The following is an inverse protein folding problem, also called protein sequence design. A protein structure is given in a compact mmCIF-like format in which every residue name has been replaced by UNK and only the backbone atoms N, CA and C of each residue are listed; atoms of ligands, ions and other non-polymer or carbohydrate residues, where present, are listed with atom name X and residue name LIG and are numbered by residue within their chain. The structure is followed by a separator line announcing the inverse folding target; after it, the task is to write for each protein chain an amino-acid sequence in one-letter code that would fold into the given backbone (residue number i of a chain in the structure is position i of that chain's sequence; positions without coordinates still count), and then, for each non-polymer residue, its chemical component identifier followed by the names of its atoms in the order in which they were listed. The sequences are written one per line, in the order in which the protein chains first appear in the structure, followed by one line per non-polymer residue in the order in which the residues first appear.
data_IF_934707532379
#
_entry.id   IF_934707532379
#
_cell.length_a   1.000
_cell.length_b   1.000
_cell.length_c   1.000
_cell.angle_alpha   90.00
_cell.angle_beta   90.00
_cell.angle_gamma   90.00
#
_symmetry.space_group_name_H-M   'P 1'
#
loop_
_entity.id
_entity.type
_entity.pdbx_description
1 polymer ?
#
# COMPACT_ATOMS: atom_id res chain seq x y z
N UNK A 1 -41.67 18.10 29.59
CA UNK A 1 -39.89 18.06 29.33
C UNK A 1 -39.61 16.44 29.06
N UNK A 2 -40.07 16.16 28.37
CA UNK A 2 -39.46 14.93 27.84
C UNK A 2 -39.08 14.35 26.56
N UNK A 3 -39.28 14.67 25.54
CA UNK A 3 -39.01 14.39 24.30
C UNK A 3 -37.50 14.78 23.71
N UNK A 4 -36.95 15.37 24.41
CA UNK A 4 -35.63 15.93 23.89
C UNK A 4 -34.25 15.22 24.26
N UNK A 5 -34.25 13.97 25.65
CA UNK A 5 -33.57 13.32 26.07
C UNK A 5 -33.68 11.54 24.83
N UNK A 6 -35.18 11.34 24.70
CA UNK A 6 -34.88 10.33 23.01
C UNK A 6 -33.98 11.09 21.68
N UNK A 7 -34.60 12.22 21.81
CA UNK A 7 -33.80 12.74 20.32
C UNK A 7 -31.78 12.79 20.63
N UNK A 8 -32.08 13.32 21.59
CA UNK A 8 -30.44 13.56 21.86
C UNK A 8 -29.85 11.81 21.88
N UNK A 9 -30.25 11.16 22.73
CA UNK A 9 -29.61 9.65 22.65
C UNK A 9 -30.01 8.53 21.04
N UNK A 10 -31.06 8.82 20.76
CA UNK A 10 -31.31 8.50 19.35
C UNK A 10 -30.26 9.10 18.31
N UNK A 11 -29.95 10.43 18.36
CA UNK A 11 -28.60 10.97 17.87
C UNK A 11 -27.28 10.36 18.08
N UNK A 12 -27.38 10.38 19.50
CA UNK A 12 -25.76 9.96 19.60
C UNK A 12 -25.48 8.71 19.23
N UNK A 13 -26.84 7.46 19.20
CA UNK A 13 -26.41 6.17 18.97
C UNK A 13 -26.16 6.14 17.34
N UNK A 14 -26.83 7.10 16.58
CA UNK A 14 -26.88 6.75 15.09
C UNK A 14 -25.71 8.09 14.62
N UNK A 15 -24.93 8.75 15.38
CA UNK A 15 -23.65 9.33 15.66
C UNK A 15 -22.52 8.20 15.08
N UNK A 16 -23.14 7.17 16.65
CA UNK A 16 -21.74 6.11 16.86
C UNK A 16 -21.80 5.35 16.12
N UNK A 17 -22.58 4.71 15.72
CA UNK A 17 -22.60 4.03 14.36
C UNK A 17 -22.61 4.04 13.19
N UNK A 18 -22.75 5.72 12.94
CA UNK A 18 -22.32 5.96 11.46
C UNK A 18 -21.09 6.11 11.15
N UNK A 19 -20.69 6.64 12.68
CA UNK A 19 -18.81 7.11 13.13
C UNK A 19 -18.29 5.83 13.20
N UNK A 20 -18.38 4.50 14.00
CA UNK A 20 -17.99 3.20 13.76
C UNK A 20 -18.03 2.56 12.05
N UNK A 21 -18.88 2.05 11.37
CA UNK A 21 -19.26 2.32 10.20
C UNK A 21 -18.26 2.90 9.24
N UNK A 22 -18.18 4.06 9.08
CA UNK A 22 -17.45 4.88 8.41
C UNK A 22 -16.10 4.67 8.49
N UNK A 23 -15.20 4.35 9.72
CA UNK A 23 -14.04 4.05 10.19
C UNK A 23 -14.05 2.80 10.13
N UNK A 24 -14.71 1.56 9.79
CA UNK A 24 -14.49 0.51 9.10
C UNK A 24 -14.57 0.06 7.76
N UNK A 25 -14.72 1.38 6.75
CA UNK A 25 -14.56 1.57 5.63
C UNK A 25 -14.12 2.27 5.69
N UNK A 26 -13.35 3.42 6.00
CA UNK A 26 -11.90 3.98 5.77
C UNK A 26 -10.85 2.79 5.92
N UNK A 27 -11.54 1.81 6.89
CA UNK A 27 -10.18 0.98 6.92
C UNK A 27 -9.94 -0.35 6.26
N UNK A 28 -11.32 -0.41 5.30
CA UNK A 28 -11.28 -1.25 3.98
C UNK A 28 -10.92 -0.86 3.02
N UNK A 29 -11.07 0.17 2.74
CA UNK A 29 -10.36 0.44 1.22
C UNK A 29 -8.66 0.46 1.36
N UNK A 30 -8.55 0.51 2.50
CA UNK A 30 -7.24 0.35 2.56
C UNK A 30 -6.40 -0.78 2.57
N UNK A 31 -7.43 -1.77 3.52
CA UNK A 31 -7.16 -3.17 2.74
C UNK A 31 -6.84 -3.60 1.72
N UNK A 32 -7.78 -3.49 1.36
CA UNK A 32 -8.04 -3.90 -0.42
C UNK A 32 -7.29 -3.52 -1.05
N UNK A 33 -6.60 -2.84 -1.02
CA UNK A 33 -5.71 -1.42 -2.32
C UNK A 33 -4.29 -3.24 -1.67
N UNK A 34 -4.16 -2.58 -0.49
CA UNK A 34 -2.57 -3.87 -0.14
C UNK A 34 -2.62 -5.21 -0.47
N UNK A 35 -4.12 -5.66 -0.64
CA UNK A 35 -4.56 -7.08 -1.24
C UNK A 35 -4.58 -7.01 -2.76
N UNK A 36 -4.72 -5.66 -3.54
CA UNK A 36 -5.15 -5.32 -4.90
C UNK A 36 -6.11 -5.66 -5.35
N UNK A 37 -6.85 -6.18 -4.39
CA UNK A 37 -8.45 -6.30 -4.75
C UNK A 37 -9.50 -5.67 -5.19
N UNK A 38 -8.97 -5.80 -6.94
CA UNK A 38 -9.88 -4.51 -7.43
C UNK A 38 -11.11 -5.06 -7.40
N UNK A 39 -12.02 -5.90 -7.36
CA UNK A 39 -12.86 -6.21 -7.24
C UNK A 39 -13.79 -5.33 -5.97
N UNK A 40 -13.30 -5.46 -4.34
CA UNK A 40 -13.63 -5.24 -3.07
C UNK A 40 -13.24 -3.91 -3.15
N UNK A 41 -12.11 -3.00 -3.87
CA UNK A 41 -12.18 -1.42 -3.98
C UNK A 41 -13.32 -0.87 -4.75
N UNK A 42 -13.83 -1.47 -6.25
CA UNK A 42 -15.05 -1.14 -6.54
C UNK A 42 -16.59 -1.23 -5.42
N UNK A 43 -16.60 -2.08 -5.38
CA UNK A 43 -17.89 -2.58 -3.99
C UNK A 43 -17.75 -1.22 -2.81
N UNK A 44 -16.31 -1.39 -2.65
CA UNK A 44 -16.38 -0.39 -1.33
C UNK A 44 -16.85 1.02 -1.80
N UNK A 45 -16.38 1.60 -3.00
CA UNK A 45 -17.06 2.58 -3.70
C UNK A 45 -17.99 3.13 -3.95
N UNK A 46 -18.82 1.81 -4.51
CA UNK A 46 -19.92 1.89 -5.36
C UNK A 46 -21.50 1.94 -3.69
N UNK A 47 -20.68 1.49 -2.77
CA UNK A 47 -21.36 1.52 -1.25
C UNK A 47 -21.54 2.76 -0.87
N UNK A 48 -19.97 3.51 -0.43
CA UNK A 48 -19.80 4.69 0.19
C UNK A 48 -19.38 5.84 -0.37
N UNK A 49 -19.38 5.65 -1.99
CA UNK A 49 -19.55 6.87 -2.87
C UNK A 49 -18.15 7.68 -2.42
N UNK A 50 -18.18 8.93 -2.70
CA UNK A 50 -16.99 9.71 -3.50
C UNK A 50 -16.22 10.53 -2.04
N UNK A 51 -16.78 10.11 -0.77
CA UNK A 51 -15.91 9.80 0.97
C UNK A 51 -14.68 9.24 0.35
N UNK A 52 -14.92 7.85 0.51
CA UNK A 52 -13.88 6.53 0.58
C UNK A 52 -12.80 6.61 0.21
N UNK A 53 -12.88 7.31 -1.04
CA UNK A 53 -11.58 7.24 -1.54
C UNK A 53 -10.75 8.37 -1.60
N UNK A 54 -10.96 9.20 -0.35
CA UNK A 54 -10.31 10.81 -0.56
C UNK A 54 -10.23 10.09 1.50
N UNK A 55 -10.78 9.72 2.09
CA UNK A 55 -10.56 9.12 3.61
C UNK A 55 -9.26 8.40 3.73
N UNK A 56 -8.37 9.33 5.10
CA UNK A 56 -7.19 9.34 5.63
C UNK A 56 -6.53 8.18 6.80
N UNK A 57 -5.59 7.35 6.50
CA UNK A 57 -5.27 6.90 7.48
C UNK A 57 -4.73 6.93 8.82
N UNK A 58 -4.64 6.63 9.62
CA UNK A 58 -3.34 7.23 10.94
C UNK A 58 -2.08 8.10 10.58
N UNK A 59 -1.60 8.06 9.42
CA UNK A 59 -0.52 9.03 8.95
C UNK A 59 -0.82 9.99 8.08
N UNK A 60 -2.04 10.24 7.46
CA UNK A 60 -2.64 11.06 6.74
C UNK A 60 -2.81 10.47 4.80
N UNK A 61 -2.47 9.21 5.15
CA UNK A 61 -2.03 8.82 3.75
C UNK A 61 -3.53 8.69 3.06
N UNK A 62 -4.30 8.77 2.49
CA UNK A 62 -5.26 8.12 1.21
C UNK A 62 -4.85 7.08 0.53
N UNK A 63 -6.43 6.27 0.15
CA UNK A 63 -6.14 5.22 -1.26
C UNK A 63 -5.30 5.24 -1.91
N UNK A 64 -5.57 6.96 -2.82
CA UNK A 64 -4.49 6.79 -4.17
C UNK A 64 -3.05 6.97 -3.39
N UNK A 65 -2.58 7.45 -2.06
CA UNK A 65 -1.27 7.07 -1.97
C UNK A 65 -0.75 5.33 -1.68
N UNK A 66 -1.36 4.96 -0.79
CA UNK A 66 -1.43 3.43 -0.84
C UNK A 66 -1.43 2.63 -2.06
N UNK A 67 -2.34 2.86 -3.26
CA UNK A 67 -1.68 3.01 -4.73
C UNK A 67 -0.58 2.84 -5.87
N UNK A 68 -0.01 4.05 -4.96
CA UNK A 68 1.35 4.59 -5.67
C UNK A 68 2.58 4.00 -4.56
N UNK A 69 2.41 3.76 -3.66
CA UNK A 69 2.98 2.83 -3.21
C UNK A 69 3.47 1.39 -3.40
N UNK A 70 2.24 0.71 -4.21
CA UNK A 70 2.42 -0.54 -4.49
C UNK A 70 2.77 -0.37 -6.29
N UNK A 71 2.71 0.81 -7.44
CA UNK A 71 2.43 0.90 -8.51
C UNK A 71 1.12 0.07 -8.59
N UNK A 72 0.25 0.34 -8.12
CA UNK A 72 -1.26 -0.54 -8.81
C UNK A 72 -1.69 0.80 -9.81
N UNK A 73 -1.20 0.98 -10.63
CA UNK A 73 -2.17 1.84 -12.19
C UNK A 73 -3.74 1.65 -12.13
N UNK A 74 -4.56 0.22 -11.81
CA UNK A 74 -5.81 -0.02 -12.36
C UNK A 74 -6.34 0.65 -11.02
N UNK A 75 -5.61 0.33 -9.38
CA UNK A 75 -6.61 0.73 -9.29
C UNK A 75 -6.40 2.54 -8.56
N UNK A 76 -5.42 2.90 -9.03
CA UNK A 76 -5.24 4.47 -9.20
C UNK A 76 -6.16 4.93 -10.64
N UNK A 77 -6.60 4.52 -11.44
CA UNK A 77 -7.34 4.62 -11.96
C UNK A 77 -8.90 4.81 -11.23
N UNK A 78 -8.79 3.45 -10.74
CA UNK A 78 -10.99 3.65 -10.16
C UNK A 78 -10.83 4.61 -9.56
N UNK A 79 -9.63 4.67 -8.36
CA UNK A 79 -9.74 5.74 -7.24
C UNK A 79 -9.62 7.45 -7.90
N UNK A 80 -9.08 7.68 -9.23
CA UNK A 80 -9.50 8.86 -9.57
C UNK A 80 -10.58 9.40 -10.32
N UNK A 81 -11.08 7.92 -10.81
CA UNK A 81 -12.81 7.83 -11.72
C UNK A 81 -13.75 8.74 -10.28
N UNK A 82 -13.50 8.18 -9.14
CA UNK A 82 -14.26 8.14 -7.94
C UNK A 82 -14.28 9.14 -7.34
N UNK A 83 -13.30 10.28 -7.67
CA UNK A 83 -12.84 10.92 -7.37
C UNK A 83 -11.78 11.56 -6.24
N UNK A 84 -11.15 10.63 -6.19
CA UNK A 84 -9.61 10.76 -5.21
C UNK A 84 -9.20 11.90 -5.41
N UNK A 85 -8.63 12.43 -4.44
CA UNK A 85 -7.96 14.21 -4.66
C UNK A 85 -5.80 13.62 -5.20
N UNK A 86 -5.89 14.05 -6.30
CA UNK A 86 -4.68 13.55 -6.82
C UNK A 86 -3.34 14.21 -5.90
N UNK A 87 -3.82 15.15 -5.37
CA UNK A 87 -2.84 16.19 -4.87
C UNK A 87 -2.97 16.02 -3.24
N UNK A 88 -3.48 15.05 -2.57
CA UNK A 88 -3.96 15.21 -1.41
C UNK A 88 -2.67 14.62 -0.87
N UNK A 89 -2.67 15.25 0.69
CA UNK A 89 -1.47 15.42 1.76
C UNK A 89 -1.58 14.64 2.69
N UNK A 90 -0.52 13.92 2.56
CA UNK A 90 0.21 13.11 4.30
C UNK A 90 0.14 13.79 5.41
N UNK A 91 0.63 13.67 6.56
CA UNK A 91 0.72 14.39 7.86
C UNK A 91 2.17 15.22 7.73
N UNK A 92 3.03 14.33 7.06
CA UNK A 92 4.23 14.80 6.57
C UNK A 92 4.51 15.51 4.95
N UNK A 93 3.20 15.93 4.71
CA UNK A 93 3.18 16.94 3.70
C UNK A 93 3.15 16.17 2.29
N UNK A 94 3.58 14.56 2.21
CA UNK A 94 3.85 14.09 0.74
C UNK A 94 2.39 13.75 0.40
N UNK A 95 2.33 13.53 -1.07
CA UNK A 95 1.23 13.62 -2.05
C UNK A 95 1.92 12.27 -2.64
N UNK A 96 0.58 11.44 -3.24
CA UNK A 96 0.50 9.96 -4.40
C UNK A 96 1.83 9.98 -4.82
N UNK A 97 2.19 11.37 -5.78
CA UNK A 97 3.16 11.30 -6.78
C UNK A 97 4.34 11.25 -6.17
N UNK A 98 4.66 11.82 -5.18
CA UNK A 98 5.83 11.50 -3.61
C UNK A 98 6.53 9.59 -3.96
N UNK A 99 5.36 9.16 -3.80
CA UNK A 99 5.23 8.31 -3.08
C UNK A 99 5.57 6.97 -4.41
N UNK A 100 4.94 7.34 -5.66
CA UNK A 100 4.91 6.73 -6.82
C UNK A 100 6.15 6.86 -7.75
N UNK A 101 6.61 8.12 -7.63
CA UNK A 101 8.46 8.46 -8.03
C UNK A 101 9.55 7.93 -7.00
N UNK A 102 9.13 7.86 -5.42
CA UNK A 102 10.08 7.02 -5.03
C UNK A 102 10.07 5.28 -4.87
N UNK A 103 9.21 4.75 -5.56
CA UNK A 103 9.10 3.50 -6.50
C UNK A 103 9.95 3.84 -8.08
N UNK A 104 10.43 4.37 -8.24
CA UNK A 104 10.16 4.85 -9.93
C UNK A 104 8.87 3.96 -10.76
N UNK A 105 8.36 4.16 -10.38
CA UNK A 105 6.54 3.73 -10.88
C UNK A 105 6.73 5.39 -12.38
N UNK A 106 7.05 4.64 -12.90
CA UNK A 106 7.10 5.76 -14.26
C UNK A 106 5.64 6.24 -14.98
N UNK A 107 4.94 4.74 -15.20
CA UNK A 107 3.40 4.76 -15.44
C UNK A 107 2.73 5.27 -14.88
N UNK A 108 2.69 4.79 -13.82
CA UNK A 108 1.54 5.70 -12.39
C UNK A 108 2.39 7.28 -12.04
N UNK A 109 3.38 7.45 -12.32
CA UNK A 109 3.93 9.08 -11.93
C UNK A 109 3.56 9.95 -13.48
N UNK A 110 3.63 8.95 -14.12
CA UNK A 110 2.73 9.77 -15.73
C UNK A 110 1.37 9.98 -15.35
N UNK A 111 0.33 9.06 -15.36
CA UNK A 111 -0.68 8.97 -15.28
C UNK A 111 -1.72 10.12 -14.03
N UNK A 112 -0.99 10.20 -13.02
CA UNK A 112 -0.86 11.25 -11.84
C UNK A 112 -0.51 12.17 -12.73
N UNK A 113 0.08 12.91 -12.78
CA UNK A 113 0.37 14.52 -13.70
C UNK A 113 -0.20 14.26 -14.73
N UNK A 114 -1.03 13.40 -15.41
CA UNK A 114 -1.73 14.15 -16.19
C UNK A 114 -2.96 13.91 -16.30
N UNK A 115 -3.49 13.28 -14.92
CA UNK A 115 -4.63 13.67 -13.93
C UNK A 115 -4.51 14.93 -12.59
N UNK A 116 -3.29 15.79 -13.33
CA UNK A 116 -3.47 16.85 -12.28
C UNK A 116 -2.35 16.83 -11.23
N UNK A 117 -1.70 16.12 -10.68
CA UNK A 117 -0.26 15.97 -9.83
C UNK A 117 0.56 17.15 -10.08
N UNK A 118 0.89 18.18 -9.14
CA UNK A 118 1.39 18.77 -9.31
C UNK A 118 3.35 18.44 -8.56
N UNK A 119 3.63 18.76 -10.11
CA UNK A 119 5.44 18.03 -9.90
C UNK A 119 6.06 18.99 -8.99
N UNK A 120 5.75 20.12 -8.83
CA UNK A 120 6.95 21.24 -7.75
C UNK A 120 5.95 20.57 -5.98
N UNK A 121 5.14 20.12 -6.18
CA UNK A 121 4.20 20.25 -5.04
C UNK A 121 5.31 20.07 -3.44
N UNK A 122 5.62 20.99 -2.59
CA UNK A 122 6.72 20.40 -1.30
C UNK A 122 5.62 20.07 -0.21
N UNK A 123 6.46 18.92 0.10
CA UNK A 123 6.46 18.08 1.51
C UNK A 123 6.62 19.38 2.81
N UNK A 124 6.28 18.44 4.01
CA UNK A 124 6.72 19.87 5.29
C UNK A 124 7.92 20.18 5.54
N UNK A 125 9.18 18.89 4.77
CA UNK A 125 10.60 19.25 4.79
C UNK A 125 11.38 20.14 3.63
N UNK A 126 10.08 20.88 2.30
CA UNK A 126 10.33 21.82 1.72
C UNK A 126 10.78 20.81 0.27
N UNK A 127 10.89 19.23 0.36
CA UNK A 127 11.11 18.22 -0.68
C UNK A 127 10.43 18.01 -1.16
N UNK A 128 10.06 18.11 -2.41
CA UNK A 128 9.42 17.96 -4.17
C UNK A 128 9.71 16.54 -4.13
N UNK A 129 8.90 16.17 -5.35
CA UNK A 129 9.18 14.49 -5.84
C UNK A 129 10.69 14.37 -6.57
N UNK A 130 11.18 15.23 -6.97
CA UNK A 130 12.47 14.87 -7.46
C UNK A 130 13.12 15.00 -6.77
N UNK A 131 13.39 15.41 -5.19
CA UNK A 131 14.12 14.98 -4.43
C UNK A 131 14.28 13.56 -3.86
N UNK A 132 12.72 13.14 -4.18
CA UNK A 132 12.22 11.54 -3.77
C UNK A 132 12.88 11.01 -4.95
N UNK A 133 12.94 11.10 -6.04
CA UNK A 133 13.35 10.56 -6.85
C UNK A 133 15.03 10.40 -6.80
N UNK A 134 15.49 11.76 -6.38
CA UNK A 134 17.45 11.75 -6.37
C UNK A 134 17.11 10.67 -4.66
N UNK A 135 16.94 10.61 -3.87
CA UNK A 135 16.59 9.57 -2.66
C UNK A 135 16.42 8.18 -3.34
N UNK A 136 15.86 7.58 -4.08
CA UNK A 136 15.48 6.52 -4.00
C UNK A 136 16.41 6.21 -5.42
N UNK A 137 17.09 7.31 -6.07
CA UNK A 137 17.54 6.73 -7.61
C UNK A 137 17.06 6.50 -8.73
N UNK A 138 15.43 6.80 -8.79
CA UNK A 138 14.47 7.03 -9.61
C UNK A 138 14.84 7.78 -11.27
N UNK A 139 15.64 7.14 -11.34
CA UNK A 139 16.27 8.32 -12.94
C UNK A 139 15.13 8.61 -14.20
N UNK A 140 14.55 7.06 -14.16
CA UNK A 140 13.13 8.02 -15.24
C UNK A 140 12.33 8.49 -14.80
N UNK A 141 11.79 8.28 -13.26
CA UNK A 141 11.01 9.18 -12.33
C UNK A 141 11.61 10.52 -13.03
N UNK A 142 12.55 10.94 -12.45
CA UNK A 142 13.35 11.89 -11.77
C UNK A 142 13.34 12.64 -13.63
N UNK A 143 13.54 12.19 -15.03
CA UNK A 143 13.34 12.36 -16.27
C UNK A 143 12.15 12.74 -16.66
N UNK A 144 11.19 11.89 -16.50
CA UNK A 144 9.92 12.66 -16.20
C UNK A 144 8.96 13.61 -15.70
N UNK A 145 9.68 13.63 -14.40
CA UNK A 145 9.30 15.08 -13.82
C UNK A 145 9.83 16.27 -14.37
N UNK A 146 10.85 16.02 -14.63
CA UNK A 146 11.65 17.54 -15.44
C UNK A 146 10.90 17.62 -16.83
N UNK A 147 10.66 16.59 -16.74
CA UNK A 147 10.01 16.59 -18.80
C UNK A 147 8.74 17.19 -18.63
N UNK A 148 7.92 16.87 -17.36
CA UNK A 148 6.63 17.76 -16.99
C UNK A 148 6.72 18.96 -16.08
N UNK A 149 8.03 19.92 -16.37
CA UNK A 149 8.28 21.33 -15.53
C UNK A 149 8.56 20.79 -13.99
N UNK A 150 9.32 20.31 -13.60
CA UNK A 150 9.41 20.00 -12.33
C UNK A 150 10.89 20.85 -12.44
N UNK A 151 11.47 21.66 -11.30
CA UNK A 151 12.36 22.28 -10.98
C UNK A 151 13.90 21.31 -10.65
N UNK A 152 14.65 21.31 -11.32
CA UNK A 152 16.02 20.85 -11.40
C UNK A 152 16.25 21.13 -9.81
N UNK A 153 16.40 22.51 -9.39
CA UNK A 153 17.32 23.55 -8.62
C UNK A 153 15.99 23.61 -7.34
N UNK A 154 14.87 23.45 -7.22
CA UNK A 154 14.17 23.49 -6.02
C UNK A 154 14.75 23.13 -4.77
N UNK A 155 15.22 23.91 -3.79
CA UNK A 155 15.41 23.55 -2.73
C UNK A 155 14.53 23.03 -1.63
N UNK A 156 14.98 22.27 -0.89
CA UNK A 156 14.44 22.12 0.63
C UNK A 156 14.35 23.12 1.84
N UNK A 157 13.90 22.75 2.83
CA UNK A 157 13.85 23.36 3.77
C UNK A 157 14.84 24.08 4.39
N UNK A 158 16.38 23.15 4.58
CA UNK A 158 17.84 23.51 4.77
C UNK A 158 19.20 24.20 3.47
N UNK A 159 17.67 24.37 2.20
CA UNK A 159 18.47 24.72 1.15
C UNK A 159 19.39 23.51 0.32
N UNK A 160 18.95 22.39 0.22
CA UNK A 160 19.23 21.19 -0.24
C UNK A 160 18.48 21.24 -1.41
N UNK A 161 19.39 20.88 -2.55
CA UNK A 161 18.77 20.74 -4.11
C UNK A 161 18.34 18.89 -4.04
N UNK A 162 18.12 18.77 -5.44
CA UNK A 162 17.50 16.90 -5.22
C UNK A 162 19.27 16.30 -5.82
N UNK A 163 20.02 17.42 -6.40
CA UNK A 163 21.59 16.88 -6.48
C UNK A 163 22.14 16.26 -5.30
N UNK A 164 22.19 17.26 -4.42
CA UNK A 164 22.73 16.84 -2.81
C UNK A 164 22.00 15.61 -2.07
N UNK A 165 20.75 15.51 -2.56
CA UNK A 165 20.28 14.43 -1.60
C UNK A 165 20.92 13.18 -2.95
N UNK A 166 21.09 13.21 -4.48
CA UNK A 166 21.50 12.55 -5.03
C UNK A 166 23.04 11.95 -4.65
N UNK A 167 23.84 12.87 -4.93
CA UNK A 167 25.06 12.16 -4.72
C UNK A 167 25.21 11.77 -3.21
N UNK A 168 24.73 12.67 -1.89
CA UNK A 168 24.13 12.04 -0.93
C UNK A 168 24.36 10.29 -0.92
N UNK A 169 23.54 10.08 -2.04
CA UNK A 169 23.00 9.16 -1.56
C UNK A 169 23.23 8.14 -2.49
N UNK A 170 24.41 8.06 -3.04
CA UNK A 170 25.57 7.70 -4.42
C UNK A 170 24.16 7.26 -5.15
N UNK A 171 23.13 7.82 -5.34
CA UNK A 171 22.28 7.71 -6.50
C UNK A 171 22.87 8.22 -8.14
N UNK A 172 23.57 6.70 -8.45
CA UNK A 172 24.36 7.55 -9.71
C UNK A 172 23.47 7.63 -10.89
N UNK A 173 22.58 7.20 -11.22
CA UNK A 173 21.89 7.43 -12.68
C UNK A 173 21.38 8.66 -12.30
N UNK A 174 20.41 8.86 -11.39
CA UNK A 174 19.95 10.45 -10.88
C UNK A 174 20.60 11.31 -10.76
N UNK A 175 22.35 11.28 -9.92
CA UNK A 175 23.01 12.05 -10.54
C UNK A 175 22.85 12.51 -11.85
N UNK A 176 23.06 11.27 -12.80
CA UNK A 176 23.19 11.62 -14.00
C UNK A 176 22.14 12.97 -14.54
N UNK A 177 21.19 12.08 -14.86
CA UNK A 177 19.61 12.51 -15.25
C UNK A 177 19.63 14.42 -14.93
N UNK A 178 19.86 14.24 -13.59
CA UNK A 178 19.77 15.68 -13.02
C UNK A 178 20.77 16.80 -13.59
N UNK A 179 22.40 16.63 -13.56
CA UNK A 179 23.34 17.35 -14.18
C UNK A 179 22.97 17.80 -15.83
N UNK A 180 22.25 16.34 -16.26
CA UNK A 180 22.01 16.21 -17.70
C UNK A 180 20.93 17.36 -18.59
N UNK A 181 20.43 17.64 -17.03
CA UNK A 181 19.28 18.67 -17.19
C UNK A 181 19.25 19.94 -16.72
N UNK A 182 20.63 20.40 -16.05
CA UNK A 182 20.73 21.88 -15.69
C UNK A 182 20.92 21.99 -13.93
N UNK A 183 20.88 20.60 -13.35
CA UNK A 183 21.09 20.80 -12.12
C UNK A 183 22.41 21.35 -11.25
N UNK A 184 22.49 22.61 -10.77
CA UNK A 184 23.21 23.88 -10.40
C UNK A 184 24.14 23.03 -9.19
N UNK A 185 25.60 22.34 -9.76
CA UNK A 185 26.80 21.73 -9.21
C UNK A 185 27.18 22.37 -7.83
N UNK A 186 27.28 23.80 -7.97
CA UNK A 186 27.39 25.01 -7.03
C UNK A 186 26.70 25.07 -5.82
N UNK A 187 25.34 25.01 -6.05
CA UNK A 187 24.33 25.37 -5.31
C UNK A 187 24.59 25.28 -3.82
N UNK A 188 24.90 26.09 -3.00
CA UNK A 188 24.95 25.95 -1.32
C UNK A 188 23.43 25.55 -0.60
N UNK A 189 23.92 24.56 0.45
CA UNK A 189 23.04 24.57 1.57
C UNK A 189 22.84 25.72 2.64
N UNK A 190 22.50 25.86 3.58
CA UNK A 190 22.40 26.57 4.44
C UNK A 190 23.60 26.74 5.48
N UNK A 191 24.08 25.62 4.78
CA UNK A 191 25.37 25.33 6.02
C UNK A 191 26.54 25.59 4.90
N UNK A 192 26.19 26.05 3.72
CA UNK A 192 27.30 26.63 2.95
C UNK A 192 27.84 24.89 2.15
N UNK A 193 27.35 24.10 2.56
CA UNK A 193 27.89 22.41 1.66
C UNK A 193 27.14 22.97 0.21
N UNK A 194 28.16 22.51 -0.72
CA UNK A 194 27.47 22.11 -2.03
C UNK A 194 27.33 20.36 -2.41
N UNK A 195 26.62 20.07 -3.63
CA UNK A 195 26.21 18.81 -4.00
C UNK A 195 27.69 18.49 -4.18
N UNK A 196 28.76 18.71 -4.50
CA UNK A 196 30.31 17.76 -5.00
C UNK A 196 30.97 17.59 -3.39
N UNK A 197 30.71 18.48 -2.29
CA UNK A 197 31.43 18.16 -1.24
C UNK A 197 31.34 16.60 -0.71
N UNK A 198 29.42 16.32 -0.85
CA UNK A 198 29.01 15.06 -0.71
C UNK A 198 29.99 13.40 -1.47
N UNK A 199 30.27 13.49 -2.20
CA UNK A 199 30.95 12.55 -3.34
C UNK A 199 32.17 11.72 -2.92
N UNK A 200 31.83 10.46 -2.98
CA UNK A 200 32.41 9.26 -2.32
C UNK A 200 33.01 8.36 -3.17
N UNK A 201 32.18 7.76 -4.03
CA UNK A 201 32.51 7.35 -5.18
C UNK A 201 32.87 7.71 -6.42
N UNK A 202 34.06 6.82 -7.23
CA UNK A 202 34.44 7.22 -8.80
C UNK A 202 33.03 7.13 -9.13
N UNK A 203 32.09 6.46 -9.21
CA UNK A 203 30.94 6.20 -10.24
C UNK A 203 29.95 7.57 -9.79
N UNK A 204 29.77 8.52 -8.46
CA UNK A 204 29.38 9.33 -9.01
C UNK A 204 30.01 10.60 -9.46
N UNK A 205 30.89 10.94 -9.25
CA UNK A 205 32.18 11.63 -10.35
C UNK A 205 31.85 11.49 -11.29
N UNK A 206 31.94 10.19 -11.96
CA UNK A 206 31.76 10.12 -13.27
C UNK A 206 30.54 10.45 -13.71
N UNK A 207 29.48 10.11 -12.94
CA UNK A 207 28.24 10.36 -13.50
C UNK A 207 27.76 12.20 -13.43
N UNK A 208 28.77 12.84 -12.65
CA UNK A 208 28.34 14.23 -13.11
C UNK A 208 29.24 14.72 -14.23
N UNK A 209 30.51 13.85 -14.17
CA UNK A 209 31.30 14.47 -15.63
C UNK A 209 30.70 13.87 -16.96
N UNK A 210 30.27 12.85 -16.86
CA UNK A 210 29.53 12.59 -18.10
C UNK A 210 28.43 13.64 -18.15
N UNK A 211 27.53 13.52 -17.30
CA UNK A 211 26.39 14.75 -16.76
C UNK A 211 26.57 15.88 -17.67
N UNK A 212 27.57 16.73 -17.41
CA UNK A 212 28.35 17.57 -17.92
C UNK A 212 28.33 17.62 -19.74
N UNK A 213 29.45 16.34 -19.44
CA UNK A 213 29.92 16.44 -21.13
C UNK A 213 28.63 16.32 -22.14
N UNK A 214 27.50 15.90 -22.02
CA UNK A 214 25.90 15.81 -22.48
C UNK A 214 25.66 17.41 -22.37
N UNK A 215 25.95 18.33 -21.81
CA UNK A 215 25.35 19.51 -21.83
C UNK A 215 26.37 20.47 -23.26
N UNK A 216 27.72 20.17 -23.32
CA UNK A 216 28.77 20.42 -24.12
C UNK A 216 27.84 20.31 -25.66
N UNK A 217 27.13 19.38 -25.91
CA UNK A 217 26.70 18.55 -27.31
C UNK A 217 25.14 18.98 -27.63
N UNK A 218 24.48 19.44 -26.35
CA UNK A 218 23.27 19.48 -26.45
C UNK A 218 22.99 21.06 -27.61
N UNK A 219 24.16 21.78 -27.30
CA UNK A 219 24.12 23.39 -27.72
C UNK A 219 24.07 23.54 -29.18
N UNK A 220 23.85 22.72 -30.06
CA UNK A 220 23.73 22.35 -31.56
C UNK A 220 22.08 22.71 -32.02
N UNK A 221 21.62 23.54 -32.63
CA UNK A 221 20.69 23.88 -32.61
C UNK A 221 19.55 23.50 -33.94
N UNK A 222 18.22 22.71 -33.50
CA UNK A 222 17.51 21.82 -34.18
C UNK A 222 16.24 22.74 -34.34
N UNK A 223 15.39 22.73 -35.33
CA UNK A 223 14.12 23.26 -35.26
C UNK A 223 12.88 22.68 -34.86
N UNK A 224 11.75 23.59 -34.29
CA UNK A 224 10.18 23.14 -34.50
C UNK A 224 9.76 22.56 -35.80
N UNK A 225 8.95 21.57 -35.84
CA UNK A 225 7.66 21.47 -34.54
C UNK A 225 6.35 22.02 -35.70
N UNK A 226 5.18 21.33 -35.55
CA UNK A 226 3.23 21.76 -35.55
C UNK A 226 3.11 20.42 -36.11
N UNK A 227 1.95 19.73 -35.73
CA UNK A 227 0.46 20.45 -35.41
C UNK A 227 -0.98 20.01 -35.88
N UNK A 228 -1.89 20.10 -34.55
CA UNK A 228 -3.27 19.38 -34.78
C UNK A 228 -3.44 18.21 -34.80
N UNK A 229 -5.03 17.73 -34.68
CA UNK A 229 -6.37 18.61 -33.70
C UNK A 229 -7.30 17.68 -33.44
N UNK A 230 -8.12 17.39 -32.64
CA UNK A 230 -9.65 17.42 -32.50
C UNK A 230 -10.11 16.10 -32.61
N UNK A 231 -11.80 15.57 -32.27
CA UNK A 231 -12.44 15.91 -31.23
C UNK A 231 -13.28 14.48 -30.03
N UNK A 232 -14.60 15.10 -30.41
CA UNK A 232 -15.62 14.30 -29.45
C UNK A 232 -16.88 14.06 -29.58
N UNK A 233 -17.93 13.77 -28.87
CA UNK A 233 -18.45 12.58 -28.13
C UNK A 233 -19.25 11.70 -28.10
N UNK A 234 -20.31 10.65 -28.15
CA UNK A 234 -21.14 10.91 -27.18
C UNK A 234 -22.09 9.44 -26.50
N UNK A 235 -22.00 9.17 -25.26
CA UNK A 235 -23.63 8.83 -24.69
C UNK A 235 -23.57 7.06 -24.75
N UNK A 236 -24.46 6.03 -23.60
CA UNK A 236 -24.91 6.09 -23.03
C UNK A 236 -25.03 5.21 -21.72
N UNK A 237 -25.49 5.31 -20.39
CA UNK A 237 -26.71 4.71 -19.80
C UNK A 237 -27.03 3.27 -19.36
N UNK A 238 -27.87 2.77 -18.48
CA UNK A 238 -28.64 3.05 -17.28
C UNK A 238 -28.40 2.02 -16.00
N UNK A 239 -28.69 2.58 -14.60
CA UNK A 239 -29.77 1.81 -13.56
C UNK A 239 -29.28 0.79 -13.00
N UNK A 240 -28.95 -0.23 -11.86
CA UNK A 240 -29.83 0.10 -10.95
C UNK A 240 -30.35 -1.49 -9.86
N UNK A 241 -30.29 -2.39 -9.03
CA UNK A 241 -31.35 -1.91 -7.81
C UNK A 241 -30.81 -2.15 -6.54
N UNK A 242 -31.64 -2.27 -5.81
CA UNK A 242 -31.33 -2.88 -4.16
C UNK A 242 -31.84 -3.97 -3.76
N UNK A 243 -31.06 -4.42 -2.54
CA UNK A 243 -31.94 -5.01 -2.18
C UNK A 243 -31.09 -5.22 -0.38
N UNK A 244 -31.69 -5.32 1.02
CA UNK A 244 -31.64 -5.22 2.37
C UNK A 244 -32.10 -6.14 2.95
N UNK A 245 -31.67 -7.43 3.97
CA UNK A 245 -32.54 -7.69 5.41
C UNK A 245 -30.81 -8.82 5.63
N UNK A 246 -31.34 -9.05 7.62
CA UNK A 246 -29.86 -9.42 7.89
C UNK A 246 -29.82 -10.88 8.48
N UNK A 247 -28.60 -11.68 9.16
CA UNK A 247 -28.55 -12.51 9.65
C UNK A 247 -29.25 -14.00 9.43
N UNK A 248 -28.54 -14.59 8.13
CA UNK A 248 -29.00 -16.42 8.28
C UNK A 248 -27.66 -16.80 7.17
N UNK A 249 -27.25 -17.76 7.64
CA UNK A 249 -26.01 -18.52 6.80
C UNK A 249 -25.83 -18.15 5.80
N UNK A 250 -24.93 -17.82 5.23
CA UNK A 250 -24.40 -17.01 3.85
C UNK A 250 -24.10 -18.27 2.97
N UNK A 251 -24.38 -18.61 1.89
CA UNK A 251 -23.75 -19.64 1.40
C UNK A 251 -23.01 -18.86 0.06
N UNK A 252 -21.89 -19.05 -0.46
CA UNK A 252 -21.27 -19.00 -1.64
C UNK A 252 -21.29 -19.72 -3.39
N UNK A 253 -20.77 -18.82 -4.16
CA UNK A 253 -20.83 -19.87 -5.15
C UNK A 253 -19.77 -21.20 -5.63
N UNK A 254 -19.23 -21.14 -4.01
CA UNK A 254 -18.12 -22.34 -4.61
C UNK A 254 -18.70 -23.48 -3.60
N UNK A 255 -20.01 -22.88 -2.96
CA UNK A 255 -20.48 -23.94 -2.01
C UNK A 255 -20.04 -23.76 -0.17
N UNK A 256 -18.97 -23.10 -0.23
CA UNK A 256 -18.68 -22.70 1.08
C UNK A 256 -20.00 -22.04 1.88
N UNK A 257 -20.00 -21.79 3.19
CA UNK A 257 -21.27 -21.48 4.36
C UNK A 257 -20.45 -20.68 5.71
N UNK A 258 -21.21 -19.28 5.19
CA UNK A 258 -20.15 -18.80 6.57
C UNK A 258 -21.30 -18.22 7.60
N UNK A 259 -21.14 -18.25 9.06
CA UNK A 259 -21.90 -17.65 10.30
C UNK A 259 -21.09 -16.69 10.70
N UNK A 260 -21.49 -15.06 10.48
CA UNK A 260 -20.40 -14.38 10.97
C UNK A 260 -20.81 -13.15 10.51
N UNK A 261 -20.58 -12.14 10.82
CA UNK A 261 -20.70 -10.33 10.52
C UNK A 261 -20.03 -10.69 8.85
N UNK A 262 -21.17 -10.03 7.81
CA UNK A 262 -20.87 -10.26 7.28
C UNK A 262 -20.06 -8.63 6.10
N UNK A 263 -19.14 -7.70 5.84
CA UNK A 263 -18.99 -6.24 5.12
C UNK A 263 -18.50 -6.31 3.75
N UNK A 264 -19.16 -6.02 2.83
CA UNK A 264 -18.80 -5.83 1.25
C UNK A 264 -18.92 -7.52 0.82
N UNK A 265 -20.21 -8.13 1.27
CA UNK A 265 -20.30 -9.43 0.81
C UNK A 265 -19.10 -10.90 1.31
N UNK A 266 -18.73 -10.17 2.69
CA UNK A 266 -17.17 -11.06 2.94
C UNK A 266 -17.21 -11.01 4.08
N UNK A 267 -16.57 -12.35 4.79
CA UNK A 267 -16.80 -12.68 6.06
C UNK A 267 -15.88 -11.32 7.19
N UNK A 268 -16.51 -10.88 8.52
CA UNK A 268 -15.86 -9.55 9.06
C UNK A 268 -16.36 -10.14 10.13
N UNK A 269 -15.42 -9.12 11.36
CA UNK A 269 -15.81 -9.55 12.77
C UNK A 269 -15.66 -11.07 13.10
N UNK A 270 -16.05 -11.42 14.42
CA UNK A 270 -16.21 -13.37 14.08
C UNK A 270 -17.08 -13.61 13.89
N UNK A 271 -16.62 -14.85 12.96
CA UNK A 271 -17.43 -15.83 12.83
C UNK A 271 -16.70 -17.07 12.29
N UNK A 272 -17.60 -18.06 11.40
CA UNK A 272 -16.54 -19.62 11.39
C UNK A 272 -17.08 -19.57 9.51
N UNK A 273 -16.21 -19.78 8.90
CA UNK A 273 -16.45 -20.52 7.68
C UNK A 273 -16.26 -22.21 7.55
N UNK A 274 -17.63 -22.76 7.20
CA UNK A 274 -17.23 -24.01 6.42
C UNK A 274 -16.77 -24.16 4.90
N UNK A 275 -15.95 -25.19 4.35
CA UNK A 275 -15.19 -25.18 2.78
C UNK A 275 -16.38 -26.09 2.74
N UNK A 276 -15.93 -26.46 0.95
CA UNK A 276 -17.22 -27.71 0.95
C UNK A 276 -16.06 -29.13 0.83
N UNK A 277 -14.75 -29.07 1.06
CA UNK A 277 -14.57 -30.19 1.31
C UNK A 277 -14.39 -30.58 2.87
N UNK A 278 -14.85 -30.15 3.80
CA UNK A 278 -15.24 -30.38 4.82
C UNK A 278 -13.94 -29.71 6.09
N UNK A 279 -13.32 -29.11 5.49
CA UNK A 279 -12.27 -27.84 6.49
C UNK A 279 -13.30 -26.98 6.91
N UNK A 280 -12.80 -25.85 8.36
CA UNK A 280 -13.41 -24.83 8.52
C UNK A 280 -12.53 -24.37 9.24
N UNK A 281 -12.65 -22.62 9.45
CA UNK A 281 -12.22 -21.69 9.81
C UNK A 281 -13.02 -21.04 10.94
N UNK A 282 -12.65 -21.19 12.47
CA UNK A 282 -13.59 -20.08 13.77
C UNK A 282 -12.46 -19.33 14.09
N UNK A 283 -12.87 -17.73 13.77
CA UNK A 283 -12.06 -16.92 14.13
C UNK A 283 -12.22 -15.29 14.21
N UNK A 284 -11.79 -14.78 13.88
CA UNK A 284 -11.45 -13.60 13.64
C UNK A 284 -11.45 -12.82 12.41
N UNK A 285 -12.19 -12.48 11.29
CA UNK A 285 -12.11 -12.39 10.01
C UNK A 285 -12.18 -10.96 9.43
N UNK A 286 -11.29 -10.53 8.57
CA UNK A 286 -11.67 -9.22 7.99
C UNK A 286 -11.21 -8.68 6.27
N UNK A 287 -12.68 -8.88 5.91
CA UNK A 287 -12.72 -8.55 4.56
C UNK A 287 -12.61 -9.95 3.76
N UNK A 288 -12.93 -11.17 4.41
CA UNK A 288 -13.19 -12.24 3.65
C UNK A 288 -11.26 -13.55 3.62
N UNK A 289 -10.80 -12.64 5.14
CA UNK A 289 -9.31 -13.28 4.62
C UNK A 289 -9.93 -13.49 7.34
N UNK A 290 -8.67 -14.68 7.09
CA UNK A 290 -8.54 -14.84 8.55
C UNK A 290 -7.38 -13.75 9.32
N UNK A 291 -8.05 -13.24 10.54
CA UNK A 291 -7.20 -11.95 10.72
C UNK A 291 -7.20 -11.55 12.52
N UNK A 292 -6.05 -12.01 13.24
CA UNK A 292 -6.13 -11.73 14.47
C UNK A 292 -5.81 -13.59 15.13
N UNK A 293 -6.49 -14.07 16.25
CA UNK A 293 -6.85 -14.95 16.62
C UNK A 293 -7.98 -16.05 16.07
N UNK A 294 -7.53 -17.33 15.71
CA UNK A 294 -8.33 -18.11 15.36
C UNK A 294 -8.07 -19.64 15.15
N UNK A 295 -9.01 -20.76 15.00
CA UNK A 295 -8.58 -22.08 14.52
C UNK A 295 -9.23 -22.35 13.50
N UNK A 296 -8.20 -22.85 12.68
CA UNK A 296 -8.33 -23.87 11.14
C UNK A 296 -8.60 -25.28 11.90
N UNK A 297 -10.28 -25.92 11.45
CA UNK A 297 -9.88 -27.39 11.45
C UNK A 297 -10.04 -27.96 9.94
N UNK A 298 -9.49 -29.10 9.99
CA UNK A 298 -8.78 -30.09 8.62
C UNK A 298 -10.06 -30.73 8.36
N UNK A 299 -10.77 -31.58 7.40
CA UNK A 299 -11.44 -32.43 7.38
C UNK A 299 -11.01 -33.98 7.88
N UNK A 300 -9.73 -33.84 8.22
CA UNK A 300 -9.63 -35.05 8.92
C UNK A 300 -9.24 -34.85 10.13
N UNK A 301 -9.86 -34.32 11.44
CA UNK A 301 -10.25 -33.69 12.58
C UNK A 301 -8.70 -32.74 13.39
N UNK A 302 -7.57 -32.90 12.20
CA UNK A 302 -6.60 -32.19 12.71
C UNK A 302 -6.66 -30.55 12.70
N UNK A 303 -6.09 -29.60 13.82
CA UNK A 303 -6.68 -28.32 13.96
C UNK A 303 -5.23 -27.77 14.57
N UNK A 304 -5.73 -26.67 13.88
CA UNK A 304 -3.87 -25.21 13.58
C UNK A 304 -4.83 -24.42 14.27
N UNK A 305 -4.30 -23.72 15.85
CA UNK A 305 -5.00 -22.50 16.12
C UNK A 305 -3.81 -21.58 16.48
N UNK A 306 -3.94 -19.76 16.26
CA UNK A 306 -2.93 -18.90 16.46
C UNK A 306 -3.41 -17.80 15.74
N UNK A 307 -2.43 -17.19 15.69
CA UNK A 307 -2.45 -15.06 15.15
C UNK A 307 -2.41 -15.53 13.49
N UNK A 308 -3.42 -15.12 13.00
CA UNK A 308 -3.78 -15.48 11.51
C UNK A 308 -3.36 -13.83 10.61
N UNK A 309 -3.14 -13.57 9.50
CA UNK A 309 -2.92 -12.39 8.80
C UNK A 309 -2.87 -13.16 7.31
N UNK A 310 -4.49 -13.30 6.39
CA UNK A 310 -4.55 -13.96 5.37
C UNK A 310 -4.74 -15.62 5.80
N UNK A 311 -4.35 -16.14 4.31
CA UNK A 311 -4.17 -17.77 4.81
C UNK A 311 -3.08 -18.03 5.25
N UNK A 312 -2.04 -17.37 6.24
CA UNK A 312 -1.19 -17.94 6.76
C UNK A 312 -1.22 -16.84 8.61
N UNK A 313 -0.57 -18.24 9.29
CA UNK A 313 -0.23 -17.62 10.88
C UNK A 313 0.55 -16.79 10.14
N UNK A 314 1.05 -15.87 11.44
CA UNK A 314 1.71 -14.93 11.36
C UNK A 314 3.31 -15.13 11.66
N UNK A 315 4.27 -15.18 11.22
CA UNK A 315 5.43 -15.97 11.03
C UNK A 315 5.82 -15.57 12.66
N UNK A 316 5.68 -16.78 13.47
CA UNK A 316 6.05 -17.30 14.68
C UNK A 316 5.14 -18.43 15.58
N UNK A 317 4.64 -18.20 16.77
CA UNK A 317 4.29 -19.19 17.34
C UNK A 317 3.10 -19.93 16.78
N UNK A 318 2.45 -21.32 16.65
CA UNK A 318 0.85 -21.41 16.33
C UNK A 318 1.09 -23.14 17.27
N UNK A 319 -0.32 -23.29 17.45
CA UNK A 319 -0.42 -24.79 17.76
C UNK A 319 -0.93 -25.79 17.18
N UNK A 320 -0.65 -26.97 16.88
CA UNK A 320 -1.45 -27.94 16.15
C UNK A 320 -1.51 -28.98 16.94
N UNK A 321 -2.72 -29.42 16.84
CA UNK A 321 -3.73 -30.98 17.30
C UNK A 321 -3.96 -31.69 16.14
N UNK A 322 -2.90 -32.94 16.44
CA UNK A 322 -3.34 -34.18 15.23
C UNK A 322 -4.31 -34.86 15.73
N UNK A 323 -4.63 -35.68 14.93
CA UNK A 323 -5.99 -36.58 14.65
C UNK A 323 -5.93 -37.74 16.04
N UNK A 324 -4.30 -38.27 16.02
CA UNK A 324 -3.71 -39.14 16.54
C UNK A 324 -3.79 -39.19 18.19
N UNK A 325 -3.94 -37.52 18.40
CA UNK A 325 -3.10 -37.24 19.62
C UNK A 325 -2.21 -36.24 19.87
N UNK A 326 -1.22 -35.98 19.04
CA UNK A 326 0.14 -35.97 18.75
C UNK A 326 -0.21 -34.67 19.12
N UNK A 327 0.51 -33.01 19.37
CA UNK A 327 0.46 -32.07 19.67
C UNK A 327 1.82 -30.97 19.51
N UNK A 328 1.80 -30.27 18.78
CA UNK A 328 2.75 -29.31 18.79
C UNK A 328 2.64 -27.78 18.76
N UNK A 329 3.49 -27.04 19.87
CA UNK A 329 3.86 -25.89 19.72
C UNK A 329 4.96 -24.99 19.37
N UNK A 330 5.02 -24.14 18.36
CA UNK A 330 5.90 -23.42 18.24
C UNK A 330 6.25 -22.79 16.91
N UNK A 331 7.13 -22.43 16.56
CA UNK A 331 7.09 -21.36 14.94
C UNK A 331 6.85 -22.02 13.68
N UNK A 332 5.95 -21.30 13.13
CA UNK A 332 5.86 -21.41 11.91
C UNK A 332 6.31 -21.10 10.11
N UNK A 333 6.11 -21.45 9.37
CA UNK A 333 6.72 -21.17 7.89
C UNK A 333 6.21 -21.94 7.15
N UNK A 334 5.60 -21.19 5.95
CA UNK A 334 5.22 -22.17 4.68
C UNK A 334 4.51 -23.40 5.23
N UNK A 335 3.44 -23.21 5.79
CA UNK A 335 2.29 -24.31 6.56
C UNK A 335 3.19 -25.49 7.48
N UNK A 336 4.80 -25.48 7.70
CA UNK A 336 5.81 -26.10 8.12
C UNK A 336 6.00 -25.76 9.57
N UNK A 337 6.43 -26.68 10.46
CA UNK A 337 6.81 -26.55 11.56
C UNK A 337 8.48 -26.14 11.54
N UNK A 338 8.74 -25.26 12.06
CA UNK A 338 9.64 -24.58 11.75
C UNK A 338 10.68 -23.55 13.41
N UNK A 339 11.75 -23.04 13.26
CA UNK A 339 12.16 -22.39 14.17
C UNK A 339 12.08 -22.98 15.30
N UNK A 340 11.80 -22.67 16.83
CA UNK A 340 11.90 -23.07 17.85
C UNK A 340 10.04 -23.51 18.04
N UNK A 341 10.38 -24.81 18.71
CA UNK A 341 9.25 -25.41 19.01
C UNK A 341 9.22 -27.18 20.10
N UNK A 342 8.23 -27.37 20.45
CA UNK A 342 7.58 -28.77 21.73
C UNK A 342 7.36 -29.44 20.71
N UNK A 343 7.13 -30.82 20.36
CA UNK A 343 6.24 -31.38 20.08
C UNK A 343 6.10 -32.59 21.35
N UNK A 344 4.68 -32.86 21.14
CA UNK A 344 4.44 -34.00 22.33
C UNK A 344 3.82 -35.14 21.52
N UNK A 345 3.61 -36.24 21.14
CA UNK A 345 3.13 -37.46 20.98
C UNK A 345 2.12 -38.00 21.43
N UNK A 346 1.13 -38.52 21.53
CA UNK A 346 0.26 -38.78 21.46
C UNK A 346 0.36 -39.93 23.24
N UNK A 347 1.18 -40.66 23.22
CA UNK A 347 1.95 -41.61 24.25
C UNK A 347 3.08 -40.59 25.23
N UNK A 348 2.88 -39.68 24.96
CA UNK A 348 3.06 -38.29 26.01
C UNK A 348 5.48 -38.13 25.97
N UNK A 349 5.93 -38.25 24.70
CA UNK A 349 6.96 -38.64 24.32
C UNK A 349 7.21 -37.13 24.03
N UNK A 350 7.88 -36.16 24.40
CA UNK A 350 8.47 -34.89 24.11
C UNK A 350 10.05 -34.42 23.06
N UNK A 351 9.53 -33.75 22.14
CA UNK A 351 10.76 -33.55 21.64
C UNK A 351 10.46 -31.90 21.52
N UNK A 352 11.66 -30.94 22.18
CA UNK A 352 11.48 -29.88 22.67
C UNK A 352 12.75 -29.08 21.96
N UNK A 353 13.31 -28.49 20.76
CA UNK A 353 14.11 -27.68 20.02
C UNK A 353 13.51 -27.48 18.88
N UNK A 354 14.90 -27.19 18.04
CA UNK A 354 14.86 -26.37 16.71
C UNK A 354 14.36 -27.58 15.52
N UNK A 355 13.40 -27.27 14.51
CA UNK A 355 12.46 -27.54 13.69
C UNK A 355 12.65 -27.15 12.13
N UNK A 356 13.29 -27.88 10.74
CA UNK A 356 13.19 -27.44 9.94
C UNK A 356 12.18 -28.18 8.63
N UNK A 357 11.22 -27.27 8.21
CA UNK A 357 10.43 -28.23 7.17
C UNK A 357 10.01 -28.92 7.56
N UNK A 358 9.20 -29.39 8.95
CA UNK A 358 8.39 -30.54 9.69
C UNK A 358 9.67 -31.35 10.32
N UNK A 359 11.15 -31.33 10.21
CA UNK A 359 11.89 -32.41 10.65
C UNK A 359 12.57 -31.91 11.82
N UNK A 360 12.84 -32.24 13.29
CA UNK A 360 13.44 -32.33 14.27
C UNK A 360 14.69 -32.29 13.85
N UNK A 361 15.46 -31.31 14.78
CA UNK A 361 16.96 -31.12 14.26
C UNK A 361 17.48 -30.67 15.80
N UNK A 362 16.93 -31.28 16.97
CA UNK A 362 17.54 -30.94 18.16
C UNK A 362 17.31 -29.62 18.88
N UNK A 363 17.63 -29.97 20.12
CA UNK A 363 17.87 -28.80 21.42
C UNK A 363 19.63 -28.29 20.73
N UNK A 364 19.80 -27.31 20.14
CA UNK A 364 20.91 -26.74 20.64
C UNK A 364 21.47 -25.60 21.89
#
# INVERSE_FOLDING_TARGET
MTNNKKFIVIFIILTSTCFLHLQAFSQAIHEAIKNNDLALIKEIITKEGKKVVNEKSKGGATPLHWAAAYNMIEAAKILIKAGADVNAKTETGSTPLHWAVNRNAVSLSKFLIENGADVNTKSLKGNTPLHWAAIANASESALLLINKGADVNMSDNEGNTPLHFAIRKEATETTKVLVENGAAIEAKAKDGTTPLYWIKSAKIREAVEKGLASITQKTAPSTLSTAQNEQKPPLNETTSTNATIPSADFIFDDGSKYVGEMLFGKPHGKGTLLFPNGDSFEGYWKYGKPKGEGTFYFANGDRLSGKWNGSTIIKGNGFYHFEDGDYYSGEWKNNCMHGFGKYITADGMVFEGYWENNNYIGAK
#
